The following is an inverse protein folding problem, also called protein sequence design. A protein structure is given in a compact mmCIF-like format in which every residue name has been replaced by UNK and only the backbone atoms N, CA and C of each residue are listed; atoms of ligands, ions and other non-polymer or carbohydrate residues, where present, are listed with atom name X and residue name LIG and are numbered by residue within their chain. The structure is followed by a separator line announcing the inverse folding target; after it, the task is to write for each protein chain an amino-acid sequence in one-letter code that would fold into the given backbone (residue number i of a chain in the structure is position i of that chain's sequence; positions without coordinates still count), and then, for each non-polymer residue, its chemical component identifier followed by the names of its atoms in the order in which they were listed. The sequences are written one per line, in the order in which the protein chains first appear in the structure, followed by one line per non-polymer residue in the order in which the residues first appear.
data_IF_249748637152
#
_entry.id   IF_249748637152
#
_cell.length_a   1.000
_cell.length_b   1.000
_cell.length_c   1.000
_cell.angle_alpha   90.00
_cell.angle_beta   90.00
_cell.angle_gamma   90.00
#
_symmetry.space_group_name_H-M   'P 1'
#
loop_
_entity.id
_entity.type
_entity.pdbx_description
1 polymer ?
#
# COMPACT_ATOMS: atom_id res chain seq x y z
N UNK A 1 -7.07 -19.57 4.81
CA UNK A 1 -6.73 -20.54 5.90
C UNK A 1 -5.56 -19.25 6.62
N UNK A 2 -5.15 -17.94 5.48
CA UNK A 2 -4.21 -17.03 5.93
C UNK A 2 -4.48 -16.02 7.55
N UNK A 3 -5.90 -15.80 7.30
CA UNK A 3 -6.31 -15.01 8.55
C UNK A 3 -6.00 -15.32 9.80
N UNK A 4 -6.47 -16.48 10.32
CA UNK A 4 -6.43 -16.90 11.46
C UNK A 4 -4.91 -17.17 12.04
N UNK A 5 -4.06 -17.79 10.72
CA UNK A 5 -2.58 -17.65 10.98
C UNK A 5 -2.20 -16.41 11.58
N UNK A 6 -2.28 -15.51 10.74
CA UNK A 6 -2.21 -13.81 10.93
C UNK A 6 -2.23 -13.38 12.05
N UNK A 7 -3.69 -13.75 12.86
CA UNK A 7 -4.42 -13.39 13.71
C UNK A 7 -3.68 -14.04 15.40
N UNK A 8 -3.32 -15.48 15.24
CA UNK A 8 -2.35 -15.81 15.79
C UNK A 8 -1.00 -15.52 15.92
N UNK A 9 -0.01 -14.89 14.88
CA UNK A 9 1.05 -14.70 15.37
C UNK A 9 1.09 -13.11 16.06
N UNK A 10 0.36 -12.36 16.15
CA UNK A 10 0.34 -11.48 16.51
C UNK A 10 -0.34 -11.52 17.73
N UNK A 11 -0.77 -12.22 18.42
CA UNK A 11 -1.27 -12.79 19.40
C UNK A 11 0.05 -13.37 19.89
N UNK A 12 0.93 -14.32 19.59
CA UNK A 12 2.09 -14.77 19.73
C UNK A 12 3.40 -14.03 20.08
N UNK A 13 3.06 -13.19 19.02
CA UNK A 13 4.32 -11.67 19.55
C UNK A 13 3.54 -10.40 20.35
N UNK A 14 2.76 -10.59 20.79
CA UNK A 14 2.18 -9.70 22.21
C UNK A 14 2.04 -8.50 21.29
N UNK A 15 1.50 -8.12 20.07
CA UNK A 15 1.41 -7.16 19.65
C UNK A 15 -0.04 -6.61 19.35
N UNK A 16 -1.04 -7.23 19.64
CA UNK A 16 -2.34 -7.14 19.78
C UNK A 16 -3.60 -5.93 20.65
N UNK A 17 -2.36 -4.91 20.93
CA UNK A 17 -2.50 -3.52 21.60
C UNK A 17 -2.15 -2.18 20.38
N UNK A 18 -1.55 -2.73 19.11
CA UNK A 18 -0.69 -1.68 18.68
C UNK A 18 -0.90 -2.48 17.10
N UNK A 19 -1.38 -3.88 16.50
CA UNK A 19 -1.98 -3.88 15.57
C UNK A 19 -3.40 -4.35 15.36
N UNK A 20 -4.06 -3.85 14.51
CA UNK A 20 -5.35 -4.20 13.95
C UNK A 20 -6.20 -4.87 12.74
N UNK A 21 -6.30 -5.85 12.48
CA UNK A 21 -6.95 -6.29 10.86
C UNK A 21 -8.25 -5.89 10.78
N UNK A 22 -8.29 -5.26 9.49
CA UNK A 22 -10.25 -4.81 8.75
C UNK A 22 -10.09 -6.01 7.80
N UNK A 23 -11.09 -6.64 8.28
CA UNK A 23 -11.71 -8.32 7.29
C UNK A 23 -12.43 -7.47 6.03
N UNK A 24 -11.99 -6.88 5.75
CA UNK A 24 -12.54 -6.17 4.24
C UNK A 24 -11.31 -6.16 3.24
N UNK A 25 -11.85 -5.79 1.36
CA UNK A 25 -11.17 -5.62 1.00
C UNK A 25 -10.18 -4.39 0.93
N UNK A 26 -8.65 -4.11 0.18
CA UNK A 26 -8.11 -3.24 0.43
C UNK A 26 -8.89 -1.38 0.26
N UNK A 27 -9.49 -1.43 -0.93
CA UNK A 27 -10.57 -0.60 -1.68
C UNK A 27 -11.48 -0.53 -0.33
N UNK A 28 -12.01 -1.04 0.10
CA UNK A 28 -13.45 -0.71 1.19
C UNK A 28 -12.43 -0.62 2.52
N UNK A 29 -11.63 -1.21 2.77
CA UNK A 29 -10.85 -0.55 4.03
C UNK A 29 -10.48 0.59 3.99
N UNK A 30 -9.75 1.26 2.74
CA UNK A 30 -8.93 1.95 2.75
C UNK A 30 -9.98 3.32 2.78
N UNK A 31 -11.12 2.93 2.04
CA UNK A 31 -12.04 3.70 2.08
C UNK A 31 -13.15 4.19 3.24
N UNK A 32 -13.31 3.38 4.02
CA UNK A 32 -13.41 3.47 5.70
C UNK A 32 -12.43 4.48 6.76
N UNK A 33 -11.03 3.63 6.19
CA UNK A 33 -10.23 5.18 6.63
C UNK A 33 -10.36 6.44 6.72
N UNK A 34 -10.26 6.36 5.32
CA UNK A 34 -10.67 8.16 4.91
C UNK A 34 -11.66 8.35 5.51
N UNK A 35 -13.11 7.54 5.32
CA UNK A 35 -13.80 8.40 6.12
C UNK A 35 -14.22 8.39 7.43
N UNK A 36 -13.28 7.74 8.12
CA UNK A 36 -13.27 7.87 9.89
C UNK A 36 -12.02 8.89 10.47
N UNK A 37 -11.34 9.77 8.97
CA UNK A 37 -10.67 10.65 9.04
C UNK A 37 -8.70 9.57 10.10
N UNK A 38 -8.72 8.53 9.41
CA UNK A 38 -7.51 7.78 9.82
C UNK A 38 -6.84 7.75 9.10
N UNK A 39 -5.24 8.02 9.06
CA UNK A 39 -4.25 8.59 8.49
C UNK A 39 -2.85 8.29 9.12
N UNK A 40 -2.40 7.05 7.52
CA UNK A 40 -0.87 6.85 7.74
C UNK A 40 0.24 7.20 7.56
N UNK A 41 1.31 8.13 8.32
CA UNK A 41 2.41 8.41 7.80
C UNK A 41 3.14 7.43 6.97
N UNK A 42 3.08 6.40 7.13
CA UNK A 42 3.72 5.54 6.20
C UNK A 42 2.18 4.43 5.65
N UNK A 43 2.62 4.12 4.70
CA UNK A 43 1.17 2.98 3.98
C UNK A 43 2.08 1.88 3.10
N UNK A 44 1.79 1.33 3.02
CA UNK A 44 2.56 0.04 2.05
C UNK A 44 1.32 -0.57 1.16
N UNK A 45 1.70 -0.95 -0.22
CA UNK A 45 0.77 -0.95 -1.35
C UNK A 45 1.21 -2.46 -1.64
N UNK A 46 1.01 -3.59 -1.22
CA UNK A 46 1.18 -4.91 -1.92
C UNK A 46 -0.10 -5.78 -2.88
N UNK A 47 -0.41 -4.81 -3.59
CA UNK A 47 -1.38 -5.03 -4.76
C UNK A 47 -1.22 -6.68 -5.30
N UNK A 48 -2.14 -6.38 -6.03
CA UNK A 48 -2.07 -7.69 -7.17
C UNK A 48 -1.14 -7.60 -8.32
N UNK A 49 -0.25 -8.06 -8.86
CA UNK A 49 0.80 -7.14 -9.62
C UNK A 49 0.40 -7.14 -11.42
N UNK A 50 -1.05 -6.70 -11.25
CA UNK A 50 -1.21 -6.39 -12.87
C UNK A 50 -1.79 -4.96 -12.48
N UNK A 51 -1.92 -3.80 -13.75
CA UNK A 51 -1.60 -2.46 -13.75
C UNK A 51 -2.99 -2.24 -12.49
N UNK A 52 -4.25 -2.71 -13.39
CA UNK A 52 -5.15 -2.21 -12.60
C UNK A 52 -5.54 -2.16 -11.51
N UNK A 53 -5.47 -3.29 -10.56
CA UNK A 53 -5.11 -3.58 -9.21
C UNK A 53 -4.15 -2.77 -8.42
N UNK A 54 -2.78 -2.42 -9.17
CA UNK A 54 -1.98 -1.92 -8.53
C UNK A 54 -2.01 0.06 -8.55
N UNK A 55 -2.84 0.25 -9.86
CA UNK A 55 -3.27 1.32 -10.03
C UNK A 55 -4.32 1.80 -8.79
N UNK A 56 -5.36 1.30 -9.27
CA UNK A 56 -6.45 1.30 -7.86
C UNK A 56 -6.01 1.33 -6.85
N UNK A 57 -5.16 0.31 -5.99
CA UNK A 57 -4.78 0.22 -4.58
C UNK A 57 -3.89 1.27 -4.33
N UNK A 58 -2.83 1.74 -5.35
CA UNK A 58 -1.86 2.96 -5.27
C UNK A 58 -3.27 4.50 -4.97
N UNK A 59 -3.99 4.87 -5.49
CA UNK A 59 -4.59 5.40 -5.69
C UNK A 59 -5.14 5.95 -4.36
N UNK A 60 -5.90 4.73 -3.74
CA UNK A 60 -6.98 4.78 -2.77
C UNK A 60 -5.58 4.66 -1.75
N UNK A 61 -4.76 4.02 -1.05
CA UNK A 61 -3.63 4.36 -0.75
C UNK A 61 -3.32 5.84 -0.34
N UNK A 62 -3.53 6.35 -1.49
CA UNK A 62 -2.48 7.90 -1.49
C UNK A 62 -3.28 8.52 -0.50
N UNK A 63 -4.81 8.72 -0.59
CA UNK A 63 -5.84 9.13 0.03
C UNK A 63 -6.01 9.38 1.75
N UNK A 64 -5.23 8.32 2.49
CA UNK A 64 -4.92 8.09 3.39
C UNK A 64 -3.64 8.31 4.02
N UNK A 65 -3.09 9.01 3.41
CA UNK A 65 -1.85 9.53 3.41
C UNK A 65 -1.50 10.89 4.46
N UNK A 66 -0.57 10.91 5.32
CA UNK A 66 -0.25 12.09 5.58
C UNK A 66 0.30 12.82 5.45
N UNK A 67 0.04 14.25 4.64
CA UNK A 67 1.43 15.45 4.58
C UNK A 67 2.50 15.06 4.84
N UNK A 68 3.77 14.70 4.44
CA UNK A 68 4.85 14.43 4.57
C UNK A 68 5.21 13.14 4.77
N UNK A 69 4.31 12.11 4.68
CA UNK A 69 4.10 10.82 4.54
C UNK A 69 4.75 10.01 3.57
N UNK A 70 4.89 8.56 3.32
CA UNK A 70 5.82 7.79 2.59
C UNK A 70 4.50 6.87 2.16
N UNK A 71 4.38 6.85 0.90
CA UNK A 71 3.68 5.70 0.09
C UNK A 71 4.77 4.80 -0.49
N UNK A 72 4.85 3.65 -0.50
CA UNK A 72 5.73 2.65 -0.89
C UNK A 72 5.12 0.92 -0.71
N UNK A 73 5.63 0.31 -1.49
CA UNK A 73 5.12 -0.90 -1.89
C UNK A 73 6.07 -1.90 -2.42
N UNK A 74 6.02 -3.05 -2.85
CA UNK A 74 7.14 -4.17 -3.55
C UNK A 74 6.49 -4.26 -5.15
N UNK A 75 7.53 -5.73 -5.52
CA UNK A 75 7.56 -6.17 -7.14
C UNK A 75 7.57 -4.91 -8.02
N UNK A 76 8.57 -4.00 -7.79
CA UNK A 76 8.68 -2.94 -8.62
C UNK A 76 9.24 -3.40 -9.51
N UNK A 77 9.85 -4.86 -9.85
CA UNK A 77 10.55 -5.15 -11.08
C UNK A 77 10.36 -6.58 -11.69
N UNK A 78 8.80 -6.71 -11.04
CA UNK A 78 8.34 -8.29 -11.34
C UNK A 78 7.65 -8.02 -12.69
N UNK A 79 7.96 -9.32 -13.38
CA UNK A 79 7.42 -8.97 -15.02
C UNK A 79 6.20 -9.85 -15.34
N UNK A 80 5.05 -9.29 -14.48
CA UNK A 80 3.46 -9.94 -14.30
C UNK A 80 3.01 -8.69 -15.30
N UNK A 81 1.69 -8.64 -16.26
CA UNK A 81 1.11 -7.64 -17.12
C UNK A 81 1.95 -6.67 -17.46
N UNK A 82 3.09 -7.28 -18.15
CA UNK A 82 4.69 -6.32 -18.52
C UNK A 82 4.47 -5.30 -17.82
N UNK A 83 5.54 -5.51 -16.56
CA UNK A 83 5.50 -5.02 -15.47
C UNK A 83 4.31 -3.82 -14.97
N UNK A 84 3.41 -4.24 -14.82
CA UNK A 84 1.74 -4.09 -14.29
C UNK A 84 2.18 -2.98 -13.02
N UNK A 85 2.41 -3.47 -11.98
CA UNK A 85 2.93 -2.33 -11.10
C UNK A 85 4.03 -1.34 -11.40
N UNK A 86 5.06 -1.58 -11.71
CA UNK A 86 6.06 -0.33 -12.35
C UNK A 86 4.92 0.59 -13.07
N UNK A 87 3.83 0.16 -13.76
CA UNK A 87 3.62 0.64 -14.71
C UNK A 87 2.74 1.70 -14.04
N UNK A 88 2.02 1.14 -13.07
CA UNK A 88 1.31 1.60 -11.75
C UNK A 88 1.86 2.93 -11.53
N UNK A 89 2.64 2.55 -10.81
CA UNK A 89 3.62 3.46 -10.04
C UNK A 89 4.32 4.56 -10.63
N UNK A 90 4.79 4.67 -11.99
CA UNK A 90 5.51 5.44 -12.56
C UNK A 90 4.22 6.29 -12.89
N UNK A 91 3.23 6.01 -13.55
CA UNK A 91 2.10 6.65 -14.12
C UNK A 91 1.80 7.93 -12.91
N UNK A 92 1.86 6.99 -11.22
CA UNK A 92 0.95 7.98 -10.60
C UNK A 92 1.76 9.06 -10.38
N UNK A 93 2.80 8.09 -9.63
CA UNK A 93 4.26 9.32 -9.82
C UNK A 93 4.63 10.61 -10.65
N UNK A 94 4.58 10.38 -11.72
CA UNK A 94 4.18 11.27 -12.94
C UNK A 94 2.93 12.62 -12.65
N UNK A 95 1.96 11.71 -12.83
CA UNK A 95 0.82 12.63 -12.70
C UNK A 95 0.46 13.25 -11.11
N UNK A 96 1.28 13.02 -10.28
CA UNK A 96 1.00 13.49 -8.56
C UNK A 96 2.22 14.38 -8.69
N UNK A 97 3.24 14.68 -8.93
CA UNK A 97 4.94 14.74 -9.11
C UNK A 97 5.84 14.62 -8.02
N UNK A 98 5.70 13.42 -8.01
CA UNK A 98 6.71 12.52 -6.94
C UNK A 98 8.03 12.20 -7.89
N UNK A 99 8.58 11.55 -7.33
CA UNK A 99 10.00 11.08 -7.61
C UNK A 99 9.72 9.72 -6.81
N UNK A 100 10.18 8.67 -7.88
CA UNK A 100 9.99 7.27 -7.69
C UNK A 100 11.49 6.59 -7.23
N UNK A 101 11.83 6.33 -6.10
CA UNK A 101 13.15 6.20 -5.30
C UNK A 101 12.69 4.36 -5.26
N UNK A 102 13.89 3.84 -5.47
CA UNK A 102 13.90 2.40 -5.37
C UNK A 102 15.19 1.94 -3.95
N UNK A 103 14.18 0.88 -3.49
CA UNK A 103 15.07 0.10 -2.33
C UNK A 103 14.99 -1.35 -2.48
N UNK A 104 15.83 -1.56 -2.94
CA UNK A 104 15.78 -3.42 -3.30
C UNK A 104 15.05 -3.79 -4.41
N UNK A 105 13.69 -4.51 -4.16
CA UNK A 105 12.59 -4.90 -4.73
C UNK A 105 11.39 -4.13 -4.79
N UNK A 106 11.74 -2.95 -3.58
CA UNK A 106 10.56 -1.85 -2.97
C UNK A 106 10.68 -0.31 -3.92
N UNK A 107 9.64 0.95 -4.52
CA UNK A 107 9.09 1.46 -4.69
C UNK A 107 8.76 2.54 -3.65
N UNK A 108 9.61 3.25 -3.80
CA UNK A 108 9.13 4.78 -2.35
C UNK A 108 9.26 6.12 -3.29
N UNK A 109 7.81 6.25 -2.96
CA UNK A 109 7.44 7.96 -2.93
C UNK A 109 7.33 9.24 -1.82
N UNK A 110 8.26 9.27 -1.58
CA UNK A 110 7.91 10.70 -0.12
C UNK A 110 7.19 11.68 -0.75
N UNK A 111 5.79 12.17 0.22
CA UNK A 111 5.65 12.90 -0.20
C UNK A 111 5.93 14.46 0.64
N UNK A 112 6.88 15.10 -0.41
CA UNK A 112 7.61 16.98 -0.05
C UNK A 112 6.57 17.48 1.26
#
# INVERSE_FOLDING_TARGET
MLLYQFMKNVVNVRASQSIMFLPFSAGTALAGLCDWGVYGDLVEVDAAHDFHSAWADINNAYKVLRSGGVLFGHDYFLDVDNYGVRRAVDLFARLNGFRVDIDGEHWVLASP
#
